data_IF_282499610870
#
_entry.id   IF_282499610870
#
_cell.length_a   1.000
_cell.length_b   1.000
_cell.length_c   1.000
_cell.angle_alpha   90.00
_cell.angle_beta   90.00
_cell.angle_gamma   90.00
#
_symmetry.space_group_name_H-M   'P 1'
#
loop_
_entity.id
_entity.type
_entity.pdbx_description
1 polymer ?
#
# COMPACT_ATOMS: atom_id res chain seq x y z
N UNK A 1 11.02 16.87 -13.95
CA UNK A 1 10.02 15.46 -13.16
C UNK A 1 8.67 16.12 -12.50
N UNK A 2 7.58 16.25 -12.59
CA UNK A 2 6.73 16.48 -11.31
C UNK A 2 6.13 15.60 -10.23
N UNK A 3 6.09 15.84 -9.28
CA UNK A 3 5.98 14.99 -8.04
C UNK A 3 4.02 15.39 -7.97
N UNK A 4 3.48 14.50 -7.38
CA UNK A 4 1.96 14.48 -7.23
C UNK A 4 1.86 13.98 -6.30
N UNK A 5 0.98 14.22 -4.95
CA UNK A 5 0.87 13.86 -3.60
C UNK A 5 -0.77 13.34 -3.65
N UNK A 6 -1.20 12.97 -3.40
CA UNK A 6 -2.62 12.12 -3.14
C UNK A 6 -2.65 11.53 -1.81
N UNK A 7 -3.56 12.56 -1.20
CA UNK A 7 -3.87 11.76 0.51
C UNK A 7 -5.30 11.44 0.28
N UNK A 8 -5.70 10.22 1.23
CA UNK A 8 -6.97 9.90 1.26
C UNK A 8 -7.65 9.63 -0.09
N UNK A 9 -6.93 9.14 -1.03
CA UNK A 9 -7.55 9.04 -2.39
C UNK A 9 -8.95 7.57 -2.30
N UNK A 10 -8.76 7.13 -1.27
CA UNK A 10 -9.60 5.71 -0.63
C UNK A 10 -10.93 6.16 0.17
N UNK A 11 -11.37 7.64 0.72
CA UNK A 11 -12.44 8.21 1.24
C UNK A 11 -13.58 7.19 0.36
N UNK A 12 -14.32 6.50 0.82
CA UNK A 12 -16.00 6.00 0.46
C UNK A 12 -15.84 5.27 -0.80
N UNK A 13 -14.52 4.30 -0.83
CA UNK A 13 -14.24 3.45 -1.78
C UNK A 13 -13.88 2.20 -1.52
N UNK A 14 -14.13 1.06 -1.89
CA UNK A 14 -13.53 -0.53 -1.81
C UNK A 14 -13.99 -1.51 -2.80
N UNK A 15 -13.37 -2.41 -2.35
CA UNK A 15 -13.48 -3.57 -3.74
C UNK A 15 -12.63 -3.43 -4.96
N UNK A 16 -13.24 -3.76 -6.02
CA UNK A 16 -12.74 -3.40 -7.74
C UNK A 16 -12.83 -1.70 -7.58
N UNK A 17 -13.22 -1.07 -7.03
CA UNK A 17 -13.25 0.57 -7.61
C UNK A 17 -11.77 0.83 -6.57
N UNK A 18 -10.93 0.65 -5.79
CA UNK A 18 -9.90 1.35 -4.93
C UNK A 18 -9.33 0.27 -6.33
N UNK A 19 -8.88 -1.11 -6.35
CA UNK A 19 -8.17 -1.54 -7.41
C UNK A 19 -8.04 -0.59 -9.05
N UNK A 20 -9.35 -0.21 -9.69
CA UNK A 20 -9.16 0.92 -10.59
C UNK A 20 -8.27 2.35 -10.15
N UNK A 21 -8.34 2.41 -9.05
CA UNK A 21 -7.77 3.67 -8.76
C UNK A 21 -6.61 3.22 -8.89
N UNK A 22 -5.85 2.40 -8.14
CA UNK A 22 -4.81 1.51 -7.81
C UNK A 22 -3.67 1.61 -9.05
N UNK A 23 -4.59 1.08 -9.73
CA UNK A 23 -3.92 0.90 -11.30
C UNK A 23 -4.09 2.22 -12.48
N UNK A 24 -4.88 3.02 -12.08
CA UNK A 24 -4.65 4.60 -12.46
C UNK A 24 -3.43 5.59 -11.98
N UNK A 25 -3.26 4.98 -10.93
CA UNK A 25 -2.26 5.66 -10.04
C UNK A 25 -0.92 5.12 -10.63
N UNK A 26 -1.00 3.81 -10.87
CA UNK A 26 -0.14 3.38 -11.57
C UNK A 26 0.69 3.74 -12.51
N UNK A 27 -0.34 3.79 -13.40
CA UNK A 27 -0.08 4.54 -15.04
C UNK A 27 0.09 5.79 -14.65
N UNK A 28 -0.27 6.55 -13.70
CA UNK A 28 0.41 7.81 -14.08
C UNK A 28 1.81 7.87 -13.38
N UNK A 29 2.17 7.34 -12.47
CA UNK A 29 3.69 7.03 -11.84
C UNK A 29 4.61 6.85 -13.07
N UNK A 30 4.35 6.05 -14.59
CA UNK A 30 5.03 5.70 -15.67
C UNK A 30 5.31 7.30 -16.22
N UNK A 31 5.03 8.20 -16.01
CA UNK A 31 5.44 9.50 -16.02
C UNK A 31 5.90 10.63 -15.46
N UNK A 32 5.44 10.60 -13.87
CA UNK A 32 5.64 12.02 -12.96
C UNK A 32 5.54 10.80 -11.30
N UNK A 33 6.38 11.34 -10.36
CA UNK A 33 6.38 10.86 -9.30
C UNK A 33 4.99 10.71 -8.58
N UNK A 34 4.51 10.07 -8.08
CA UNK A 34 3.18 9.51 -7.52
C UNK A 34 3.67 9.02 -5.82
N UNK A 35 2.87 9.89 -4.71
CA UNK A 35 2.98 9.27 -3.96
C UNK A 35 2.00 9.41 -3.04
N UNK A 36 0.88 8.36 -3.02
CA UNK A 36 -0.49 7.92 -2.22
C UNK A 36 -0.32 7.92 -1.00
N UNK A 37 -0.96 8.45 -0.33
CA UNK A 37 -1.21 7.86 1.22
C UNK A 37 -2.52 7.11 1.30
N UNK A 38 -2.40 5.63 1.55
CA UNK A 38 -3.49 5.27 2.07
C UNK A 38 -3.72 3.99 2.99
N UNK A 39 -4.62 3.40 3.40
CA UNK A 39 -4.87 2.30 4.09
C UNK A 39 -5.74 1.28 3.33
N UNK A 40 -6.08 1.51 1.93
CA UNK A 40 -6.53 0.10 1.55
C UNK A 40 -5.64 -0.83 0.75
N UNK A 41 -5.38 -2.15 0.78
CA UNK A 41 -4.71 -2.70 0.42
C UNK A 41 -4.54 -3.45 -1.11
N UNK A 42 -6.02 -2.49 -1.69
CA UNK A 42 -5.75 -2.80 -3.33
C UNK A 42 -5.34 -1.57 -4.04
N UNK A 43 -5.14 -0.44 -2.99
CA UNK A 43 -4.07 0.59 -3.72
C UNK A 43 -2.34 0.36 -3.52
N UNK A 44 -2.58 -0.40 -2.08
CA UNK A 44 -0.89 -0.46 -2.22
C UNK A 44 -0.17 -1.25 -2.79
N UNK A 45 -1.21 -2.36 -3.53
CA UNK A 45 -0.46 -3.63 -4.21
C UNK A 45 -0.24 -2.69 -5.20
N UNK A 46 -0.24 -1.46 -5.82
CA UNK A 46 -0.14 -0.87 -7.09
C UNK A 46 1.01 -0.17 -6.93
N UNK A 47 1.72 -0.29 -5.91
CA UNK A 47 2.98 1.08 -5.21
C UNK A 47 4.32 0.41 -5.96
N UNK A 48 5.12 1.28 -6.46
CA UNK A 48 6.64 0.72 -7.10
C UNK A 48 7.47 0.43 -5.92
N UNK A 49 7.01 1.37 -4.64
CA UNK A 49 7.60 1.35 -3.52
C UNK A 49 6.84 1.51 -2.76
N UNK A 50 6.75 0.20 -1.40
CA UNK A 50 5.67 0.77 -0.40
C UNK A 50 6.75 1.13 1.47
N UNK A 51 6.04 2.10 1.37
CA UNK A 51 6.57 2.64 2.69
C UNK A 51 5.58 2.47 3.99
N UNK A 52 6.06 1.49 4.90
CA UNK A 52 5.08 1.64 6.19
C UNK A 52 5.37 2.86 7.38
N UNK A 53 4.38 3.61 7.62
CA UNK A 53 4.13 4.43 8.83
C UNK A 53 3.86 4.09 9.84
N UNK A 54 4.61 4.08 11.08
CA UNK A 54 4.39 3.78 12.13
C UNK A 54 4.96 4.72 13.46
N UNK A 55 3.82 4.48 14.08
CA UNK A 55 4.45 5.37 15.66
C UNK A 55 5.01 3.94 17.02
N UNK A 56 5.88 5.13 17.83
CA UNK A 56 6.13 4.21 18.53
C UNK A 56 6.98 5.35 19.63
N UNK A 57 6.50 4.92 21.26
CA UNK A 57 6.83 5.58 22.23
C UNK A 57 8.46 5.57 22.69
N UNK A 58 9.52 6.59 23.02
CA UNK A 58 10.07 6.25 22.86
C UNK A 58 10.60 7.28 24.24
N UNK A 59 10.93 7.09 25.29
CA UNK A 59 11.12 8.24 26.76
C UNK A 59 10.16 8.54 26.72
N UNK A 60 8.33 8.28 26.71
CA UNK A 60 7.54 9.10 26.94
C UNK A 60 7.41 9.68 25.83
N UNK A 61 7.92 9.71 25.16
CA UNK A 61 7.30 10.67 23.66
C UNK A 61 7.09 9.96 22.66
N UNK A 62 5.97 10.47 21.94
CA UNK A 62 5.57 9.40 20.55
C UNK A 62 6.84 9.78 19.07
N UNK A 63 7.40 9.12 18.67
CA UNK A 63 7.71 9.54 17.26
C UNK A 63 7.17 8.61 16.40
N UNK A 64 7.02 9.13 15.29
CA UNK A 64 6.75 8.55 13.83
C UNK A 64 7.72 8.11 12.92
N UNK A 65 7.63 6.89 12.81
CA UNK A 65 8.91 6.03 11.80
C UNK A 65 8.40 6.17 10.59
N UNK A 66 9.28 5.77 9.66
CA UNK A 66 8.60 5.42 7.56
C UNK A 66 9.62 4.47 7.84
N UNK A 67 9.62 3.72 7.31
CA UNK A 67 10.16 2.01 6.85
C UNK A 67 10.09 2.62 5.57
N UNK A 68 11.25 2.01 4.38
CA UNK A 68 10.87 1.24 3.22
C UNK A 68 10.34 -0.20 3.61
N UNK A 69 9.88 -0.90 2.96
CA UNK A 69 9.34 -2.24 2.97
C UNK A 69 9.90 -2.78 1.93
N UNK A 70 10.80 -4.20 2.01
CA UNK A 70 11.22 -5.14 0.72
C UNK A 70 10.27 -6.17 0.80
N UNK A 71 10.59 -6.91 -0.18
CA UNK A 71 9.10 -7.79 -0.72
C UNK A 71 7.95 -9.02 0.23
N UNK A 72 9.04 -8.81 1.33
CA UNK A 72 7.99 -9.65 2.45
C UNK A 72 8.01 -9.42 3.52
N UNK A 73 8.40 -8.13 3.75
CA UNK A 73 7.95 -7.49 4.26
C UNK A 73 6.50 -7.11 3.46
N UNK A 74 6.26 -6.16 2.63
CA UNK A 74 5.76 -5.69 1.91
C UNK A 74 4.46 -6.73 1.82
N UNK A 75 4.21 -7.94 1.94
CA UNK A 75 3.24 -8.86 1.60
C UNK A 75 2.92 -9.08 3.44
N UNK A 76 3.82 -9.04 4.21
CA UNK A 76 3.41 -9.07 5.61
C UNK A 76 2.19 -7.99 5.66
N UNK A 77 2.76 -6.57 5.46
CA UNK A 77 2.39 -5.39 5.36
C UNK A 77 0.91 -5.59 4.85
N UNK A 78 0.46 -5.81 3.86
CA UNK A 78 -0.85 -5.99 2.57
C UNK A 78 -1.55 -7.01 3.62
N UNK A 79 -0.88 -8.14 3.82
CA UNK A 79 -1.91 -9.36 4.86
C UNK A 79 -2.33 -8.50 6.21
N UNK A 80 -1.16 -7.86 6.50
CA UNK A 80 -2.09 -6.79 8.11
C UNK A 80 -3.14 -5.80 7.59
N UNK A 81 -2.77 -4.98 6.64
CA UNK A 81 -3.99 -4.65 6.08
C UNK A 81 -5.17 -5.04 5.79
N UNK A 82 -5.16 -6.04 4.98
CA UNK A 82 -6.37 -7.30 5.02
C UNK A 82 -7.24 -7.39 6.32
N UNK A 83 -6.32 -8.27 7.04
CA UNK A 83 -6.96 -8.96 7.93
C UNK A 83 -6.69 -8.19 9.63
N UNK A 84 -6.72 -7.15 9.72
CA UNK A 84 -6.05 -6.17 10.90
C UNK A 84 -5.42 -6.92 11.69
N UNK A 85 -5.59 -6.70 13.18
CA UNK A 85 -4.49 -7.50 13.95
C UNK A 85 -3.94 -8.78 14.15
N UNK A 86 -4.64 -9.63 13.30
CA UNK A 86 -4.29 -10.88 13.11
C UNK A 86 -3.63 -11.56 12.35
N UNK A 87 -2.22 -11.34 12.00
CA UNK A 87 -2.29 -11.93 10.10
C UNK A 87 -2.23 -13.59 10.36
N UNK A 88 -3.39 -14.07 9.31
CA UNK A 88 -2.92 -15.41 9.31
C UNK A 88 -2.54 -15.92 8.00
N UNK A 89 -2.08 -17.30 8.19
CA UNK A 89 -1.70 -18.05 6.48
C UNK A 89 -2.19 -17.86 5.25
N UNK A 90 -3.44 -17.75 5.95
CA UNK A 90 -5.17 -17.21 4.43
C UNK A 90 -5.04 -16.00 3.96
N UNK A 91 -4.33 -15.35 4.74
CA UNK A 91 -4.11 -13.48 4.87
C UNK A 91 -2.69 -13.21 3.48
N UNK A 92 -2.02 -13.68 4.35
CA UNK A 92 -0.59 -14.09 3.56
C UNK A 92 -1.05 -14.64 1.94
N UNK A 93 -1.36 -15.53 2.05
CA UNK A 93 -1.90 -15.98 1.00
C UNK A 93 -2.44 -15.39 -0.44
N UNK A 94 -3.54 -14.64 0.35
CA UNK A 94 -4.52 -13.80 -0.23
C UNK A 94 -3.65 -12.41 -0.93
N UNK A 95 -2.62 -11.70 0.34
CA UNK A 95 -1.69 -10.60 -0.28
C UNK A 95 -0.75 -11.17 -1.05
N UNK A 96 0.05 -12.35 -1.35
CA UNK A 96 0.68 -12.77 -2.52
C UNK A 96 0.10 -12.76 -3.49
N UNK A 97 -1.30 -13.20 -3.56
CA UNK A 97 -2.02 -13.29 -4.83
C UNK A 97 -2.54 -11.44 -5.23
N UNK A 98 -2.85 -10.81 -4.18
CA UNK A 98 -2.98 -9.64 -4.69
C UNK A 98 -2.12 -8.32 -5.34
N UNK A 99 -0.57 -8.77 -4.77
CA UNK A 99 0.73 -8.55 -5.29
C UNK A 99 0.77 -9.04 -6.85
N UNK A 100 1.19 -10.28 -6.97
CA UNK A 100 0.82 -10.74 -8.17
C UNK A 100 0.37 -10.20 -9.32
N UNK A 101 -1.20 -10.00 -9.02
CA UNK A 101 -2.27 -9.70 -9.91
C UNK A 101 -1.77 -8.30 -10.44
N UNK A 102 -1.72 -7.34 -8.99
CA UNK A 102 -0.97 -5.99 -9.03
C UNK A 102 0.11 -5.66 -10.28
N UNK A 103 1.10 -6.82 -9.98
CA UNK A 103 2.22 -6.78 -11.25
C UNK A 103 2.12 -6.86 -12.36
N UNK A 104 0.66 -8.16 -12.36
CA UNK A 104 0.28 -8.52 -14.01
C UNK A 104 -0.29 -7.40 -14.90
N UNK A 105 -1.57 -6.48 -13.77
CA UNK A 105 -2.34 -5.28 -13.94
C UNK A 105 -1.30 -4.01 -14.19
N UNK A 106 -0.08 -3.73 -13.97
CA UNK A 106 0.68 -2.46 -14.33
C UNK A 106 1.13 -1.81 -15.43
N UNK A 107 0.81 -2.85 -16.69
CA UNK A 107 0.84 -2.48 -18.21
C UNK A 107 2.52 -2.36 -18.46
#
# INVERSE_FOLDING_TARGET
>A
MRTIIFDEVDVGIGGGIAEVVGKNLAELAKKKQVICVTHLPQIACFGNQHFMIQKHVEKGRTRTEVERLDAHQREEEIARMMAGVKVTDQAKAHAREMLRQATINRG
#
